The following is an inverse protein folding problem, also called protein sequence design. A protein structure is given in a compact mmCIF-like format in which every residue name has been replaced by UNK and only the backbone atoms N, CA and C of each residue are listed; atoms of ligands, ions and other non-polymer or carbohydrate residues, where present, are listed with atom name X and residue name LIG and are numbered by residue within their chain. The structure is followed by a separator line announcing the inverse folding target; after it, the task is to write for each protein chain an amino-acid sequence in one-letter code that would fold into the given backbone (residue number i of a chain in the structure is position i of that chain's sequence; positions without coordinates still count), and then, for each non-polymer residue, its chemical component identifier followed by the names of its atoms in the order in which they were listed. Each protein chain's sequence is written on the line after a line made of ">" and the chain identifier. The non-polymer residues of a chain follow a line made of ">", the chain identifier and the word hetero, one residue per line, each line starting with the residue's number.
data_IF_492725014586
#
_entry.id   IF_492725014586
#
_cell.length_a   1.000
_cell.length_b   1.000
_cell.length_c   1.000
_cell.angle_alpha   90.00
_cell.angle_beta   90.00
_cell.angle_gamma   90.00
#
_symmetry.space_group_name_H-M   'P 1'
#
loop_
_entity.id
_entity.type
_entity.pdbx_description
1 polymer ?
#
# COMPACT_ATOMS: atom_id res chain seq x y z
N UNK A 1 -10.78 29.71 1.08
CA UNK A 1 -10.26 28.54 1.89
C UNK A 1 -9.92 26.88 1.14
N UNK A 2 -10.16 26.67 0.01
CA UNK A 2 -9.90 25.74 -1.00
C UNK A 2 -8.70 25.33 -0.89
N UNK A 3 -7.49 26.46 -0.48
CA UNK A 3 -5.93 26.05 -0.97
C UNK A 3 -5.59 24.90 -0.05
N UNK A 4 -5.81 25.14 1.32
CA UNK A 4 -5.40 23.62 2.08
C UNK A 4 -6.15 22.57 2.20
N UNK A 5 -6.90 22.09 1.49
CA UNK A 5 -7.37 20.83 1.94
C UNK A 5 -6.53 19.69 0.64
N UNK A 6 -5.97 20.15 0.12
CA UNK A 6 -4.92 18.93 -1.01
C UNK A 6 -3.71 19.04 -0.01
N UNK A 7 -2.96 20.43 0.00
CA UNK A 7 -1.52 19.95 0.45
C UNK A 7 -1.33 19.47 2.03
N UNK A 8 -2.48 18.96 2.46
CA UNK A 8 -2.17 18.12 3.73
C UNK A 8 -3.16 16.84 3.48
N UNK A 9 -4.26 17.12 2.45
CA UNK A 9 -4.78 15.41 2.09
C UNK A 9 -3.78 14.35 1.52
N UNK A 10 -2.89 14.93 0.65
CA UNK A 10 -2.17 14.35 -0.15
C UNK A 10 -1.02 13.66 0.64
N UNK A 11 -0.08 14.18 1.79
CA UNK A 11 0.65 13.70 2.43
C UNK A 11 0.14 12.45 3.19
N UNK A 12 -0.58 12.99 3.54
CA UNK A 12 -1.47 11.84 4.76
C UNK A 12 -1.98 10.76 4.16
N UNK A 13 -2.65 10.46 3.02
CA UNK A 13 -3.02 9.30 2.00
C UNK A 13 -1.04 8.56 1.92
N UNK A 14 -0.37 9.58 1.14
CA UNK A 14 0.77 8.83 1.18
C UNK A 14 1.54 8.19 2.37
N UNK A 15 1.42 8.60 3.37
CA UNK A 15 1.48 7.74 4.93
C UNK A 15 0.91 7.18 5.16
N UNK A 16 -0.28 7.02 5.15
CA UNK A 16 -0.96 6.02 5.47
C UNK A 16 -1.33 5.10 4.58
N UNK A 17 -0.76 5.05 3.38
CA UNK A 17 -1.01 4.28 2.16
C UNK A 17 0.28 2.99 2.26
N UNK A 18 1.56 3.77 2.88
CA UNK A 18 2.70 3.23 2.78
C UNK A 18 2.71 2.50 4.23
N UNK A 19 2.32 2.80 5.46
CA UNK A 19 1.73 2.33 7.15
C UNK A 19 0.73 1.45 7.24
N UNK A 20 -0.44 1.52 7.06
CA UNK A 20 -1.40 0.77 7.09
C UNK A 20 -1.97 -0.11 5.86
N UNK A 21 -1.87 -1.34 6.10
CA UNK A 21 -2.12 -2.31 4.88
C UNK A 21 -3.07 -3.68 5.00
N UNK A 22 -3.94 -3.99 4.40
CA UNK A 22 -4.02 -5.76 4.89
C UNK A 22 -3.62 -6.58 4.27
N UNK A 23 -2.82 -7.52 4.83
CA UNK A 23 -1.85 -8.47 4.72
C UNK A 23 -3.34 -10.00 4.34
N UNK A 24 -2.63 -10.62 2.79
CA UNK A 24 -3.37 -11.93 2.78
C UNK A 24 -2.69 -13.00 2.35
N UNK A 25 -2.80 -14.24 3.12
CA UNK A 25 -2.15 -15.04 2.47
C UNK A 25 -2.65 -15.99 1.61
N UNK A 26 -2.47 -16.27 0.54
CA UNK A 26 -3.63 -16.73 -0.82
C UNK A 26 -2.40 -17.77 -1.49
N UNK A 27 -2.98 -18.46 -1.87
CA UNK A 27 -2.81 -19.43 -3.01
C UNK A 27 -3.30 -19.16 -4.31
N UNK A 28 -1.77 -19.05 -5.58
CA UNK A 28 -2.09 -18.90 -6.37
C UNK A 28 -2.32 -19.54 -7.21
N UNK A 29 -3.30 -19.85 -8.15
CA UNK A 29 -4.00 -21.29 -8.33
C UNK A 29 -2.91 -22.21 -9.44
N UNK A 30 -2.23 -21.18 -9.88
CA UNK A 30 -1.30 -21.50 -10.89
C UNK A 30 0.29 -21.48 -10.64
N UNK A 31 0.55 -21.12 -9.12
CA UNK A 31 1.85 -20.50 -8.81
C UNK A 31 2.20 -20.91 -6.87
N UNK A 32 2.99 -20.39 -6.65
CA UNK A 32 2.90 -21.04 -4.90
C UNK A 32 2.05 -20.18 -3.86
N UNK A 33 2.20 -20.19 -2.48
CA UNK A 33 1.67 -19.79 -1.85
C UNK A 33 2.28 -18.18 -1.67
N UNK A 34 1.74 -17.51 -1.67
CA UNK A 34 2.25 -16.23 -1.26
C UNK A 34 1.62 -14.76 0.33
N UNK A 35 2.56 -14.23 0.32
CA UNK A 35 1.56 -13.02 0.70
C UNK A 35 1.75 -12.31 0.23
N UNK A 36 0.53 -11.66 0.20
CA UNK A 36 -0.45 -10.30 -0.55
C UNK A 36 -0.35 -9.15 0.23
N UNK A 37 -0.51 -7.72 -0.20
CA UNK A 37 -0.55 -6.66 0.50
C UNK A 37 -1.65 -5.79 -0.50
N UNK A 38 -2.49 -5.21 0.55
CA UNK A 38 -3.39 -4.02 0.16
C UNK A 38 -4.42 -4.21 0.28
N UNK A 39 -4.85 -2.86 0.45
CA UNK A 39 -6.60 -2.23 0.87
C UNK A 39 -7.23 -1.70 0.31
N UNK A 40 -8.14 -1.77 -0.11
CA UNK A 40 -9.13 -2.40 -0.26
C UNK A 40 -8.75 -3.89 -1.30
N UNK A 41 -8.18 -3.46 -2.14
CA UNK A 41 -7.32 -4.63 -2.99
C UNK A 41 -5.97 -5.30 -2.67
N UNK A 42 -5.84 -6.38 -3.02
CA UNK A 42 -4.12 -6.34 -3.09
C UNK A 42 -3.78 -5.98 -4.24
N UNK A 43 -3.06 -5.20 -4.29
CA UNK A 43 -1.49 -4.50 -4.95
C UNK A 43 -0.37 -5.12 -5.05
N UNK A 44 -0.09 -5.76 -3.97
CA UNK A 44 1.70 -6.05 -4.29
C UNK A 44 1.43 -7.62 -3.71
N UNK A 45 2.40 -8.61 -3.97
CA UNK A 45 2.96 -9.77 -3.67
C UNK A 45 4.04 -10.05 -4.05
N UNK A 46 4.90 -11.10 -3.17
CA UNK A 46 5.97 -11.70 -3.77
C UNK A 46 5.82 -12.26 -4.50
N UNK A 47 7.23 -12.12 -5.59
CA UNK A 47 7.52 -12.09 -7.06
C UNK A 47 7.91 -13.78 -7.18
N UNK A 48 7.61 -13.83 -8.44
CA UNK A 48 7.31 -15.77 -8.54
C UNK A 48 8.88 -16.37 -9.07
N UNK A 49 9.78 -14.87 -9.94
CA UNK A 49 10.93 -15.35 -10.33
C UNK A 49 12.37 -14.76 -9.43
N UNK A 50 12.32 -13.97 -8.73
CA UNK A 50 13.93 -14.05 -7.54
C UNK A 50 12.97 -14.12 -6.13
N UNK A 51 13.97 -14.51 -5.22
CA UNK A 51 13.34 -14.38 -3.48
C UNK A 51 13.04 -12.97 -3.40
N UNK A 52 13.31 -12.25 -3.84
CA UNK A 52 13.85 -10.44 -3.21
C UNK A 52 12.67 -9.90 -3.94
N UNK A 53 12.20 -10.09 -5.28
CA UNK A 53 11.34 -9.06 -6.40
C UNK A 53 9.97 -8.85 -5.63
N UNK A 54 9.52 -8.08 -6.08
CA UNK A 54 7.50 -7.18 -5.29
C UNK A 54 7.24 -7.77 -6.84
N UNK A 55 5.87 -8.30 -6.78
CA UNK A 55 5.39 -7.63 -8.08
C UNK A 55 4.04 -6.61 -7.64
N UNK A 56 4.05 -5.62 -8.10
CA UNK A 56 3.12 -4.23 -8.09
C UNK A 56 1.93 -4.48 -9.22
N UNK A 57 0.64 -4.22 -8.61
CA UNK A 57 -0.48 -4.12 -9.72
C UNK A 57 -0.98 -2.97 -9.72
N UNK A 58 -0.84 -1.74 -10.79
CA UNK A 58 -0.92 -0.05 -10.65
C UNK A 58 -2.08 -0.20 -10.57
N UNK A 59 -3.23 -1.50 -11.51
CA UNK A 59 -4.66 -0.48 -11.00
C UNK A 59 -5.34 -0.96 -10.25
N UNK A 60 -4.54 -1.60 -9.29
CA UNK A 60 -5.23 -2.01 -7.52
C UNK A 60 -4.40 -1.19 -6.79
N UNK A 61 -3.52 -0.86 -7.24
CA UNK A 61 -3.08 0.14 -6.58
C UNK A 61 -3.21 1.31 -6.53
N UNK A 62 -3.43 2.21 -7.80
CA UNK A 62 -4.24 2.79 -8.23
C UNK A 62 -5.72 3.44 -7.55
N UNK A 63 -6.35 1.64 -7.02
CA UNK A 63 -7.75 2.67 -6.84
C UNK A 63 -7.65 2.22 -5.18
N UNK A 64 -6.60 1.42 -4.73
CA UNK A 64 -6.62 1.72 -3.10
C UNK A 64 -6.13 3.00 -2.87
N UNK A 65 -5.13 3.90 -3.70
CA UNK A 65 -4.53 5.16 -3.51
C UNK A 65 -5.79 5.89 -3.17
N UNK A 66 -6.74 6.09 -4.53
CA UNK A 66 -7.88 6.55 -4.40
C UNK A 66 -8.29 6.55 -2.97
N UNK A 67 -9.22 4.90 -2.67
CA UNK A 67 -9.91 4.92 -1.49
C UNK A 67 -8.95 5.50 -0.25
N UNK A 68 -7.47 5.23 -0.22
CA UNK A 68 -6.99 6.35 0.88
C UNK A 68 -7.30 7.84 0.69
N UNK A 69 -7.35 8.57 -0.27
CA UNK A 69 -7.18 9.79 -0.46
C UNK A 69 -8.53 10.56 -0.29
N UNK A 70 -9.65 9.44 -0.21
CA UNK A 70 -10.88 9.48 -0.29
C UNK A 70 -11.17 9.84 1.04
N UNK A 71 -10.75 8.72 1.71
CA UNK A 71 -10.76 8.67 3.16
C UNK A 71 -10.51 10.36 4.22
N UNK A 72 -8.80 10.45 3.72
CA UNK A 72 -8.55 11.57 4.04
C UNK A 72 -9.34 12.93 3.21
N UNK A 73 -9.39 12.79 2.17
CA UNK A 73 -10.39 14.43 2.46
C UNK A 73 -11.79 14.20 2.76
N UNK A 74 -12.27 13.39 3.05
CA UNK A 74 -14.06 13.58 4.02
C UNK A 74 -12.87 14.00 5.68
N UNK A 75 -11.95 13.31 5.80
CA UNK A 75 -12.23 13.54 7.59
C UNK A 75 -10.78 15.05 7.47
N UNK A 76 -10.80 15.06 6.54
CA UNK A 76 -9.83 16.75 6.85
C UNK A 76 -11.02 17.61 6.21
N UNK A 77 -12.21 17.40 5.06
CA UNK A 77 -13.45 18.06 5.19
C UNK A 77 -14.02 18.33 6.36
N UNK A 78 -14.27 17.43 7.22
CA UNK A 78 -15.30 17.42 8.13
C UNK A 78 -14.49 17.97 9.07
N UNK A 79 -13.01 17.58 9.34
CA UNK A 79 -12.63 18.45 10.71
C UNK A 79 -12.37 19.84 10.31
N UNK A 80 -12.17 20.43 9.13
CA UNK A 80 -12.22 22.10 8.68
C UNK A 80 -13.51 22.52 8.65
N UNK A 81 -14.54 21.60 8.78
CA UNK A 81 -15.69 22.35 9.21
C UNK A 81 -15.99 23.14 10.61
N UNK A 82 -15.43 22.18 11.51
CA UNK A 82 -15.33 22.44 12.99
C UNK A 82 -14.28 23.66 13.57
N UNK A 83 -13.35 23.17 12.79
CA UNK A 83 -11.62 24.18 13.05
C UNK A 83 -11.11 24.64 12.11
N UNK A 84 -11.22 26.05 12.00
CA UNK A 84 -10.37 26.58 10.83
C UNK A 84 -8.68 26.61 11.14
N UNK A 85 -8.15 24.94 10.35
CA UNK A 85 -7.26 24.60 10.19
C UNK A 85 -5.98 25.56 9.43
N UNK A 86 -5.33 26.20 9.88
CA UNK A 86 -4.50 27.12 8.67
C UNK A 86 -2.80 26.55 8.88
N UNK A 87 -2.69 25.76 7.84
CA UNK A 87 -1.08 24.89 7.71
C UNK A 87 -0.18 26.05 7.20
N UNK A 88 1.01 25.86 7.59
CA UNK A 88 2.23 26.87 7.37
C UNK A 88 2.89 25.96 5.82
N UNK A 89 2.88 27.27 4.95
CA UNK A 89 3.34 26.70 3.65
C UNK A 89 4.65 25.89 3.72
N UNK A 90 5.44 25.96 4.50
CA UNK A 90 6.67 25.22 5.36
C UNK A 90 6.86 23.69 5.07
N UNK A 91 5.71 23.46 6.06
CA UNK A 91 5.93 21.72 6.41
C UNK A 91 5.15 21.03 5.17
N UNK A 92 4.29 21.42 4.27
CA UNK A 92 4.02 21.37 2.87
C UNK A 92 5.41 21.06 1.80
N UNK A 93 6.18 21.85 1.74
CA UNK A 93 7.58 21.91 0.68
C UNK A 93 8.40 20.82 1.08
N UNK A 94 8.73 20.77 2.72
CA UNK A 94 9.43 19.82 3.41
C UNK A 94 8.89 18.04 3.25
N UNK A 95 7.71 18.30 3.68
CA UNK A 95 7.08 17.42 2.89
C UNK A 95 7.52 16.44 2.02
N UNK A 96 7.44 17.53 0.59
CA UNK A 96 7.67 17.33 -0.70
C UNK A 96 9.09 16.77 -1.08
N UNK A 97 9.76 17.17 -0.18
CA UNK A 97 11.55 17.34 0.10
C UNK A 97 11.54 15.50 -0.11
N UNK A 98 11.02 15.71 1.25
CA UNK A 98 11.48 14.20 1.80
C UNK A 98 10.67 12.96 0.80
N UNK A 99 9.36 13.36 0.31
CA UNK A 99 9.10 12.37 -0.27
C UNK A 99 9.52 11.82 -1.75
N UNK A 100 10.24 12.88 -2.21
CA UNK A 100 11.22 12.85 -3.10
C UNK A 100 12.36 11.95 -3.59
N UNK A 101 13.08 12.31 -2.07
CA UNK A 101 14.36 11.41 -1.41
C UNK A 101 13.77 10.03 -1.42
N UNK A 102 13.10 9.64 -0.54
CA UNK A 102 11.94 8.38 -0.34
C UNK A 102 11.67 7.67 -1.61
N UNK A 103 11.48 8.49 -2.44
CA UNK A 103 11.02 7.71 -3.93
C UNK A 103 12.02 8.16 -4.83
N UNK A 104 12.93 8.39 -4.38
CA UNK A 104 14.31 8.51 -5.12
C UNK A 104 14.79 7.07 -5.23
N UNK A 105 15.19 6.96 -3.64
CA UNK A 105 15.58 5.33 -2.68
C UNK A 105 14.78 4.05 -3.29
N UNK A 106 12.84 4.32 -3.32
CA UNK A 106 12.71 3.66 -3.66
C UNK A 106 12.72 2.76 -5.04
N UNK A 107 12.35 4.09 -5.77
CA UNK A 107 12.82 3.52 -7.11
C UNK A 107 14.44 2.82 -7.84
N UNK A 108 15.25 3.48 -6.87
CA UNK A 108 17.24 2.70 -6.56
C UNK A 108 16.68 1.18 -6.39
N UNK A 109 15.90 1.09 -5.61
CA UNK A 109 16.04 -0.57 -4.76
C UNK A 109 15.20 -1.36 -5.71
N UNK A 110 13.72 -0.98 -6.69
CA UNK A 110 13.19 -1.44 -6.84
C UNK A 110 14.37 -1.67 -8.80
N UNK A 111 14.72 -1.17 -9.02
CA UNK A 111 15.77 -1.59 -9.91
C UNK A 111 16.44 -2.71 -9.32
N UNK A 112 17.35 -2.46 -8.54
CA UNK A 112 18.14 -3.87 -8.18
C UNK A 112 17.42 -5.19 -7.53
N UNK A 113 16.35 -5.02 -7.31
CA UNK A 113 15.52 -6.38 -6.77
C UNK A 113 14.46 -7.02 -7.72
N UNK A 114 14.62 -5.86 -9.38
CA UNK A 114 13.96 -7.05 -10.56
C UNK A 114 12.97 -6.63 -10.18
N UNK A 115 12.06 -5.71 -9.34
CA UNK A 115 10.12 -5.57 -9.37
C UNK A 115 9.76 -5.44 -10.48
N UNK A 116 9.03 -6.01 -10.44
CA UNK A 116 7.96 -6.06 -11.74
C UNK A 116 6.59 -5.11 -11.61
N UNK A 117 6.07 -4.56 -12.42
CA UNK A 117 4.84 -3.31 -12.35
C UNK A 117 4.22 -3.77 -13.07
N UNK A 118 2.96 -4.50 -13.28
CA UNK A 118 2.32 -5.34 -13.78
C UNK A 118 0.48 -4.63 -13.79
N UNK A 119 -0.33 -4.07 -15.34
CA UNK A 119 -1.05 -3.41 -15.10
C UNK A 119 -2.28 -4.18 -14.13
N UNK A 120 -2.63 -5.12 -14.19
CA UNK A 120 -3.44 -5.86 -13.61
C UNK A 120 -3.23 -6.72 -13.22
N UNK A 121 -3.39 -7.93 -11.85
CA UNK A 121 -3.00 -8.69 -11.22
C UNK A 121 -3.76 -10.42 -12.89
N UNK A 122 -2.47 -10.87 -13.26
CA UNK A 122 -2.72 -11.90 -14.27
C UNK A 122 -3.11 -13.57 -13.53
N UNK A 123 -3.20 -13.20 -12.47
CA UNK A 123 -3.36 -14.95 -11.69
C UNK A 123 -5.29 -14.61 -11.33
N UNK A 124 -5.50 -16.03 -10.75
CA UNK A 124 -6.52 -16.12 -9.50
C UNK A 124 -5.99 -16.46 -8.07
N UNK A 125 -6.47 -15.98 -7.45
CA UNK A 125 -6.09 -16.47 -6.34
C UNK A 125 -7.25 -16.56 -4.96
N UNK A 126 -6.73 -17.88 -4.51
CA UNK A 126 -7.76 -18.33 -3.43
C UNK A 126 -7.35 -17.91 -1.84
N UNK A 127 -8.30 -17.14 -1.09
CA UNK A 127 -7.93 -16.84 0.08
C UNK A 127 -7.57 -17.87 0.90
N UNK A 128 -6.65 -18.21 1.78
CA UNK A 128 -6.78 -18.94 2.94
C UNK A 128 -6.76 -17.88 4.57
N UNK A 129 -5.91 -16.99 4.02
CA UNK A 129 -6.17 -15.88 5.65
C UNK A 129 -5.91 -14.46 5.31
N UNK A 130 -6.55 -13.22 5.85
CA UNK A 130 -6.12 -12.36 6.47
C UNK A 130 -6.06 -11.65 7.47
N UNK A 131 -5.37 -10.28 7.86
CA UNK A 131 -5.92 -9.55 8.61
C UNK A 131 -4.90 -8.29 8.06
N UNK A 132 -5.24 -7.19 9.53
CA UNK A 132 -4.91 -6.10 9.23
C UNK A 132 -3.03 -6.24 9.84
N UNK A 133 -2.15 -4.86 9.17
CA UNK A 133 -0.98 -4.89 9.26
C UNK A 133 -0.08 -3.44 9.93
N UNK A 134 0.83 -3.13 10.01
CA UNK A 134 0.97 -1.91 10.48
C UNK A 134 2.98 -2.06 9.80
N UNK A 135 3.36 -1.58 8.72
CA UNK A 135 4.87 -1.65 8.24
C UNK A 135 4.87 -3.33 8.10
N UNK A 136 3.93 -3.57 7.57
CA UNK A 136 4.11 -5.32 6.78
C UNK A 136 4.48 -6.47 8.12
N UNK A 137 4.20 -5.78 9.45
CA UNK A 137 4.71 -6.50 10.57
C UNK A 137 3.86 -7.61 10.99
N UNK A 138 3.73 -8.82 10.35
CA UNK A 138 2.47 -9.64 10.97
C UNK A 138 3.82 -11.27 10.89
N UNK A 139 3.23 -12.63 11.15
CA UNK A 139 3.79 -13.94 11.56
C UNK A 139 3.28 -14.40 10.10
N UNK A 140 5.04 -14.12 9.68
CA UNK A 140 5.32 -14.84 8.33
C UNK A 140 5.28 -16.14 7.95
N UNK A 141 5.33 -16.95 9.68
CA UNK A 141 5.11 -18.34 9.55
C UNK A 141 4.43 -19.38 8.40
N UNK A 142 4.72 -19.96 7.43
CA UNK A 142 4.11 -20.60 6.39
C UNK A 142 3.66 -21.82 7.27
N UNK A 143 3.95 -22.71 7.93
CA UNK A 143 3.72 -23.69 8.53
C UNK A 143 2.26 -23.50 9.35
N UNK A 144 2.03 -22.26 9.62
CA UNK A 144 1.00 -22.37 10.51
C UNK A 144 -0.55 -22.59 9.56
N UNK A 145 -0.05 -21.36 8.31
CA UNK A 145 -1.73 -21.56 7.62
C UNK A 145 -1.18 -22.96 6.71
N UNK A 146 -0.16 -23.77 6.18
CA UNK A 146 -0.42 -24.62 5.95
C UNK A 146 -1.44 -26.12 6.31
N UNK A 147 -1.47 -25.90 7.75
CA UNK A 147 -1.92 -26.76 8.85
C UNK A 147 -3.82 -26.46 8.68
N UNK A 148 -3.87 -25.00 7.87
CA UNK A 148 -5.22 -24.83 7.58
C UNK A 148 -5.93 -25.03 6.28
N UNK A 149 -4.45 -25.22 4.84
CA UNK A 149 -5.04 -25.87 3.75
C UNK A 149 -5.36 -27.22 4.02
N UNK A 150 -5.41 -27.91 5.17
CA UNK A 150 -6.03 -29.31 4.93
C UNK A 150 -6.66 -29.46 5.76
N UNK A 151 -7.72 -29.10 6.13
CA UNK A 151 -9.05 -29.11 6.82
C UNK A 151 -10.10 -27.95 5.61
#
# INVERSE_FOLDING_TARGET
>A
MKKLLFPLTLPLTIISFSIFSKWWYVIAIDAKDVFAYGFPLIYKCEGFHTSMSTQYFLTEMAFNFLCYFAFWLLFIGMINKFWNIQFPKYISKLFWYVCSILFGAFMYLSCEFDDRYLLKRPFEIKLIDCGLTVLEKHSTDREKYLKLKGN
#
